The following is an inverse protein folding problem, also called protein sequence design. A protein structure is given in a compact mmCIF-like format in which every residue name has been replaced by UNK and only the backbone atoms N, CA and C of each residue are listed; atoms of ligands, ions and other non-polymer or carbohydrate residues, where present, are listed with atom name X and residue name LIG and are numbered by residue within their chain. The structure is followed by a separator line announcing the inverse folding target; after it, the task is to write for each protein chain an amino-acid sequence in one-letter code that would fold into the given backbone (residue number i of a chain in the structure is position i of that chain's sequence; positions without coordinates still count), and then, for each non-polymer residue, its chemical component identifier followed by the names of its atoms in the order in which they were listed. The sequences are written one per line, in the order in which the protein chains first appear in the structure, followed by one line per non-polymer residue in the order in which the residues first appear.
data_IF_024882673102
#
_entry.id   IF_024882673102
#
_cell.length_a   1.000
_cell.length_b   1.000
_cell.length_c   1.000
_cell.angle_alpha   90.00
_cell.angle_beta   90.00
_cell.angle_gamma   90.00
#
_symmetry.space_group_name_H-M   'P 1'
#
loop_
_entity.id
_entity.type
_entity.pdbx_description
1 polymer ?
#
# COMPACT_ATOMS: atom_id res chain seq x y z
N UNK A 1 13.16 7.27 -18.50
CA UNK A 1 11.81 7.16 -17.37
C UNK A 1 13.19 7.86 -16.61
N UNK A 2 12.01 9.25 -15.68
CA UNK A 2 12.75 9.66 -14.37
C UNK A 2 12.61 8.72 -13.55
N UNK A 3 13.44 9.39 -12.42
CA UNK A 3 13.32 8.48 -11.22
C UNK A 3 11.45 7.66 -10.80
N UNK A 4 11.44 8.85 -11.00
CA UNK A 4 9.50 8.46 -10.09
C UNK A 4 9.14 7.12 -11.03
N UNK A 5 9.42 7.44 -12.00
CA UNK A 5 8.57 6.40 -12.93
C UNK A 5 9.12 5.18 -13.17
N UNK A 6 10.46 4.95 -12.13
CA UNK A 6 10.95 3.59 -12.17
C UNK A 6 11.18 3.16 -10.88
N UNK A 7 10.45 4.22 -9.80
CA UNK A 7 10.47 3.75 -8.57
C UNK A 7 9.04 3.25 -8.31
N UNK A 8 7.87 3.89 -9.34
CA UNK A 8 6.04 3.26 -9.35
C UNK A 8 6.35 2.10 -10.12
N UNK A 9 6.75 1.75 -11.45
CA UNK A 9 7.32 0.26 -11.66
C UNK A 9 7.70 -0.55 -10.66
N UNK A 10 9.00 -0.28 -10.29
CA UNK A 10 9.20 -1.27 -8.89
C UNK A 10 8.29 -1.59 -7.55
N UNK A 11 7.44 -0.55 -7.21
CA UNK A 11 6.51 -0.63 -6.03
C UNK A 11 5.01 -1.10 -6.46
N UNK A 12 4.55 -1.44 -7.94
CA UNK A 12 3.74 -2.20 -8.44
C UNK A 12 3.92 -3.22 -8.52
N UNK A 13 5.18 -4.06 -9.06
CA UNK A 13 5.43 -5.22 -8.97
C UNK A 13 5.72 -5.56 -7.74
N UNK A 14 6.36 -5.20 -6.99
CA UNK A 14 6.22 -6.04 -5.36
C UNK A 14 4.69 -5.66 -4.69
N UNK A 15 3.95 -4.96 -4.67
CA UNK A 15 2.91 -4.98 -4.51
C UNK A 15 2.08 -5.86 -4.96
N UNK A 16 1.85 -5.92 -6.10
CA UNK A 16 1.18 -7.28 -6.70
C UNK A 16 1.88 -8.62 -7.12
N UNK A 17 3.31 -8.65 -6.46
CA UNK A 17 3.92 -9.69 -6.74
C UNK A 17 4.26 -10.07 -8.16
N UNK A 18 4.20 -9.41 -9.39
CA UNK A 18 3.42 -9.29 -10.75
C UNK A 18 4.90 -8.89 -11.53
N UNK A 19 5.63 -9.08 -12.54
CA UNK A 19 6.95 -8.36 -13.69
C UNK A 19 5.65 -7.58 -14.40
N UNK A 20 6.70 -6.47 -14.80
CA UNK A 20 6.03 -5.38 -15.86
C UNK A 20 7.43 -5.45 -16.94
N UNK A 21 6.86 -6.47 -18.01
CA UNK A 21 8.27 -6.07 -18.87
C UNK A 21 8.26 -4.81 -19.33
N UNK A 22 9.48 -4.37 -19.95
CA UNK A 22 9.86 -3.25 -20.66
C UNK A 22 9.01 -2.72 -21.78
N UNK A 23 8.38 -3.66 -22.55
CA UNK A 23 7.31 -2.99 -24.02
C UNK A 23 6.11 -2.79 -23.03
N UNK A 24 5.80 -3.41 -21.96
CA UNK A 24 4.67 -2.61 -21.54
C UNK A 24 5.04 -1.65 -20.70
N UNK A 25 6.17 -1.34 -20.09
CA UNK A 25 6.39 -0.09 -19.08
C UNK A 25 6.53 1.21 -19.91
N UNK A 26 6.96 0.77 -21.12
CA UNK A 26 7.35 2.19 -21.83
C UNK A 26 5.85 2.66 -22.35
N UNK A 27 4.38 1.82 -22.76
CA UNK A 27 3.10 2.28 -22.65
C UNK A 27 2.45 2.80 -21.45
N UNK A 28 2.99 2.73 -20.44
CA UNK A 28 2.37 3.33 -19.28
C UNK A 28 1.98 4.48 -18.41
N UNK A 29 1.30 5.28 -19.58
CA UNK A 29 1.46 6.73 -19.89
C UNK A 29 0.41 7.33 -18.31
N UNK A 30 -0.53 6.20 -17.75
CA UNK A 30 -1.60 7.18 -17.34
C UNK A 30 -1.63 5.65 -15.90
N UNK A 31 -2.46 6.09 -14.66
CA UNK A 31 -2.45 5.16 -13.97
C UNK A 31 -3.79 4.11 -14.15
N UNK A 32 -4.74 4.83 -14.93
CA UNK A 32 -5.88 3.68 -15.88
C UNK A 32 -4.97 2.54 -17.12
N UNK A 33 -4.24 2.75 -17.31
CA UNK A 33 -3.07 1.88 -18.17
C UNK A 33 -2.51 1.03 -17.08
N UNK A 34 -1.61 1.47 -16.10
CA UNK A 34 -1.31 0.50 -14.98
C UNK A 34 -2.80 -0.65 -14.44
N UNK A 35 -3.65 0.26 -14.06
CA UNK A 35 -5.36 -0.63 -13.44
C UNK A 35 -5.71 -1.57 -14.74
N UNK A 36 -5.37 -1.06 -16.13
CA UNK A 36 -6.28 -1.86 -17.00
C UNK A 36 -5.05 -3.09 -16.89
N UNK A 37 -3.41 -2.99 -16.78
CA UNK A 37 -3.02 -3.91 -17.32
C UNK A 37 -2.98 -5.05 -15.71
N UNK A 38 -3.05 -5.15 -14.52
CA UNK A 38 -2.93 -5.94 -13.57
C UNK A 38 -4.29 -6.27 -13.63
N UNK A 39 -5.25 -5.51 -13.91
CA UNK A 39 -6.51 -5.86 -14.01
C UNK A 39 -6.91 -7.14 -14.70
N UNK A 40 -6.29 -6.92 -15.89
CA UNK A 40 -5.90 -8.50 -17.18
C UNK A 40 -4.90 -10.04 -16.29
N UNK A 41 -3.78 -9.05 -15.88
CA UNK A 41 -2.62 -9.97 -15.67
C UNK A 41 -3.59 -11.26 -14.16
N UNK A 42 -4.43 -10.21 -13.32
CA UNK A 42 -5.24 -10.86 -12.04
C UNK A 42 -6.53 -11.72 -12.54
N UNK A 43 -7.02 -11.39 -13.79
CA UNK A 43 -8.30 -11.40 -14.31
C UNK A 43 -9.52 -10.93 -13.38
N UNK A 44 -9.24 -10.00 -12.86
CA UNK A 44 -9.67 -9.27 -12.09
C UNK A 44 -11.64 -8.74 -12.64
N UNK A 45 -12.50 -8.84 -12.15
CA UNK A 45 -13.84 -8.83 -12.33
C UNK A 45 -14.30 -7.55 -11.95
N UNK A 46 -15.49 -7.17 -13.06
CA UNK A 46 -15.83 -5.50 -13.15
C UNK A 46 -17.64 -5.86 -11.78
N UNK A 47 -18.14 -6.63 -12.18
CA UNK A 47 -19.30 -6.90 -11.22
C UNK A 47 -19.21 -7.64 -9.97
N UNK A 48 -17.88 -8.21 -9.21
CA UNK A 48 -17.59 -7.98 -7.98
C UNK A 48 -18.15 -7.61 -6.97
N UNK A 49 -18.45 -7.58 -5.91
CA UNK A 49 -18.48 -6.89 -4.80
C UNK A 49 -17.29 -7.29 -4.00
N UNK A 50 -16.05 -6.21 -3.74
CA UNK A 50 -15.16 -6.55 -3.10
C UNK A 50 -14.61 -6.44 -2.03
N UNK A 51 -13.99 -6.41 -1.33
CA UNK A 51 -13.52 -6.09 0.19
C UNK A 51 -12.75 -5.07 -0.20
N UNK A 52 -13.12 -3.74 0.64
CA UNK A 52 -12.03 -2.34 0.42
C UNK A 52 -10.57 -2.90 1.06
N UNK A 53 -9.57 -3.13 0.17
CA UNK A 53 -8.45 -3.50 0.37
C UNK A 53 -7.96 -2.84 1.94
N UNK A 54 -7.97 -1.28 2.06
CA UNK A 54 -7.64 -0.62 2.92
C UNK A 54 -8.34 -0.56 4.38
N UNK A 55 -9.51 -0.77 4.44
CA UNK A 55 -10.37 -0.82 5.44
C UNK A 55 -10.25 -2.55 5.89
N UNK A 56 -9.79 -3.36 5.04
CA UNK A 56 -9.08 -5.20 5.39
C UNK A 56 -7.71 -4.79 5.90
N UNK A 57 -6.96 -4.11 5.52
CA UNK A 57 -5.87 -3.57 6.44
C UNK A 57 -6.06 -3.06 7.87
N UNK A 58 -6.77 -2.21 7.91
CA UNK A 58 -7.32 -1.30 9.05
C UNK A 58 -7.45 -1.93 10.54
N UNK A 59 -8.58 -3.38 10.10
CA UNK A 59 -8.88 -4.23 10.75
C UNK A 59 -8.02 -4.77 11.17
N UNK A 60 -7.10 -5.69 10.74
CA UNK A 60 -5.98 -6.44 10.72
C UNK A 60 -5.08 -5.37 11.55
N UNK A 61 -4.42 -4.52 10.78
CA UNK A 61 -3.07 -3.51 11.65
C UNK A 61 -3.93 -2.99 12.91
N UNK A 62 -5.47 -2.53 13.15
CA UNK A 62 -6.38 -2.32 14.56
C UNK A 62 -6.05 -3.36 15.48
N UNK A 63 -6.46 -4.82 15.01
CA UNK A 63 -6.21 -6.00 15.80
C UNK A 63 -4.92 -6.23 16.50
N UNK A 64 -3.29 -6.29 15.47
CA UNK A 64 -1.90 -6.14 15.90
C UNK A 64 -1.68 -5.07 17.08
N UNK A 65 -1.98 -4.31 16.92
CA UNK A 65 -2.04 -3.25 17.91
C UNK A 65 -2.90 -3.14 19.06
N UNK A 66 -3.54 -4.00 19.23
CA UNK A 66 -4.59 -4.54 20.08
C UNK A 66 -3.86 -5.59 21.05
N UNK A 67 -3.27 -6.98 19.96
CA UNK A 67 -2.66 -8.12 20.90
C UNK A 67 -1.40 -7.57 21.19
N UNK A 68 -0.44 -7.33 20.91
CA UNK A 68 0.73 -6.01 21.37
C UNK A 68 1.00 -5.39 22.28
N UNK A 69 -0.63 -4.47 22.50
CA UNK A 69 -0.42 -3.27 23.46
C UNK A 69 -1.65 -3.29 24.31
N UNK A 70 -2.46 -3.86 24.48
CA UNK A 70 -3.79 -4.71 25.09
C UNK A 70 -4.44 -3.10 24.69
N UNK A 71 -4.41 -1.68 24.46
CA UNK A 71 -5.62 -0.74 23.88
C UNK A 71 -6.77 -2.09 23.29
N UNK A 72 -7.38 -1.21 23.63
CA UNK A 72 -9.36 -1.74 23.59
C UNK A 72 -9.14 -0.76 21.89
N UNK A 73 -9.44 -2.05 20.86
CA UNK A 73 -9.94 -1.25 19.67
C UNK A 73 -10.74 -0.14 19.62
N UNK A 74 -11.43 -0.05 19.83
CA UNK A 74 -12.63 1.51 19.73
C UNK A 74 -11.33 2.85 20.21
N UNK A 75 -9.91 2.42 20.88
CA UNK A 75 -9.50 3.39 20.70
C UNK A 75 -8.65 3.98 19.56
N UNK A 76 -8.07 2.56 19.13
CA UNK A 76 -7.45 2.82 17.55
C UNK A 76 -8.28 3.32 16.81
N UNK A 77 -7.74 4.48 16.56
CA UNK A 77 -8.05 5.32 14.76
C UNK A 77 -7.29 4.99 14.17
N UNK A 78 -7.75 5.82 12.99
CA UNK A 78 -7.33 6.33 11.74
C UNK A 78 -6.17 7.25 11.53
N UNK A 79 -6.88 7.95 12.37
CA UNK A 79 -6.00 9.21 12.66
C UNK A 79 -5.35 9.49 14.53
N UNK A 80 -5.17 7.97 14.85
CA UNK A 80 -5.01 8.37 15.92
C UNK A 80 -2.88 8.58 16.09
N UNK A 81 -2.22 9.07 16.54
CA UNK A 81 -0.73 9.36 15.96
C UNK A 81 -0.25 8.11 17.30
N UNK A 82 0.85 7.10 16.14
CA UNK A 82 1.41 6.20 16.77
C UNK A 82 2.00 6.51 17.94
N UNK A 83 2.69 6.90 17.95
CA UNK A 83 3.42 7.33 19.21
C UNK A 83 2.67 7.91 20.43
N UNK A 84 1.41 8.11 20.40
CA UNK A 84 0.37 7.76 21.62
C UNK A 84 0.08 6.65 21.98
N UNK A 85 -0.25 5.63 20.77
CA UNK A 85 -0.80 4.15 20.74
C UNK A 85 0.31 3.26 21.43
N UNK A 86 1.29 3.38 21.08
CA UNK A 86 2.69 2.60 21.07
C UNK A 86 3.77 3.12 22.21
N UNK A 87 4.07 2.54 23.31
CA UNK A 87 4.85 3.09 23.89
C UNK A 87 6.31 3.85 23.57
N UNK A 88 6.59 5.11 23.62
CA UNK A 88 7.66 5.80 23.33
C UNK A 88 8.92 5.37 23.70
N UNK A 89 9.70 4.84 24.58
CA UNK A 89 10.42 4.13 24.96
C UNK A 89 11.35 3.23 24.01
N UNK A 90 10.39 2.23 23.95
CA UNK A 90 10.57 0.97 22.98
C UNK A 90 9.83 1.45 21.02
N UNK A 91 8.96 2.45 20.98
CA UNK A 91 8.44 2.96 19.91
C UNK A 91 8.99 1.29 18.71
N UNK A 92 9.90 1.44 18.07
CA UNK A 92 10.92 0.50 17.35
C UNK A 92 10.95 -0.52 17.56
N UNK A 93 10.74 -1.02 18.55
CA UNK A 93 10.23 -2.42 19.00
C UNK A 93 8.89 -3.24 18.79
N UNK A 94 8.24 -2.09 19.81
CA UNK A 94 6.39 -2.08 19.59
C UNK A 94 6.14 -2.07 18.36
N UNK A 95 6.76 -1.66 17.61
CA UNK A 95 6.28 -1.73 15.80
C UNK A 95 6.44 -2.57 15.11
N UNK A 96 7.95 -3.27 15.71
CA UNK A 96 8.03 -4.16 14.98
C UNK A 96 7.13 -5.86 15.31
N UNK A 97 6.99 -5.35 16.63
CA UNK A 97 5.56 -6.71 17.07
C UNK A 97 5.04 -6.67 16.92
N UNK A 98 4.16 -5.66 16.07
CA UNK A 98 2.82 -5.06 15.46
C UNK A 98 3.26 -5.81 13.92
N UNK A 99 4.22 -5.19 13.47
CA UNK A 99 4.89 -6.06 11.88
C UNK A 99 4.62 -7.68 12.12
N UNK A 100 5.04 -8.09 13.12
CA UNK A 100 5.65 -9.53 13.02
C UNK A 100 4.09 -10.81 13.50
N UNK A 101 3.15 -9.54 14.13
CA UNK A 101 1.77 -9.85 14.56
C UNK A 101 1.22 -9.92 12.96
N UNK A 102 1.06 -9.52 12.24
CA UNK A 102 0.51 -9.02 10.78
C UNK A 102 1.30 -10.06 10.13
N UNK A 103 2.89 -10.75 10.15
CA UNK A 103 2.93 -11.85 9.99
C UNK A 103 3.89 -11.20 8.92
N UNK A 104 4.10 -9.94 9.08
CA UNK A 104 4.31 -9.09 7.98
C UNK A 104 6.48 -8.85 8.27
N UNK A 105 7.21 -8.48 7.71
CA UNK A 105 8.54 -7.73 7.65
C UNK A 105 8.59 -6.42 8.05
N UNK A 106 9.00 -6.39 9.07
CA UNK A 106 9.24 -4.68 8.98
C UNK A 106 10.36 -3.74 8.35
N UNK A 107 9.84 -3.01 7.70
CA UNK A 107 10.89 -2.52 6.53
C UNK A 107 11.81 -1.73 7.15
N UNK A 108 13.10 -2.31 6.00
CA UNK A 108 14.31 -1.52 6.63
C UNK A 108 14.17 -0.35 6.48
N UNK A 109 14.92 0.66 8.00
CA UNK A 109 14.77 2.16 8.26
C UNK A 109 16.13 2.66 7.83
N UNK A 110 16.97 1.59 6.48
CA UNK A 110 18.01 2.13 5.63
C UNK A 110 18.11 1.52 4.74
N UNK A 111 17.53 1.93 3.51
CA UNK A 111 17.22 1.60 1.98
C UNK A 111 17.70 2.62 0.79
N UNK A 112 18.02 2.27 0.00
CA UNK A 112 17.47 2.78 -1.34
C UNK A 112 16.23 2.53 -1.65
N UNK A 113 15.67 3.66 -2.30
CA UNK A 113 14.22 2.78 -2.91
C UNK A 113 12.81 3.42 -2.11
N UNK A 114 12.31 2.17 -2.19
CA UNK A 114 10.22 2.93 -2.40
C UNK A 114 10.23 2.62 -0.76
N UNK A 115 11.30 1.50 0.38
CA UNK A 115 11.08 1.63 2.14
C UNK A 115 11.83 2.74 2.31
N UNK A 116 12.27 3.86 1.65
CA UNK A 116 13.32 4.84 2.02
C UNK A 116 12.42 6.02 3.05
N UNK A 117 11.26 6.28 3.01
CA UNK A 117 9.89 7.01 3.51
C UNK A 117 9.13 6.79 4.23
N UNK A 118 9.55 5.30 4.99
CA UNK A 118 8.52 4.74 5.83
C UNK A 118 8.82 5.44 7.56
N UNK A 119 8.27 6.34 7.77
CA UNK A 119 7.76 7.24 8.80
C UNK A 119 6.43 6.93 8.76
N UNK A 120 5.24 6.07 9.26
CA UNK A 120 3.94 6.63 9.76
C UNK A 120 3.88 7.15 11.06
N UNK A 121 2.97 8.20 11.08
CA UNK A 121 3.15 9.60 12.26
C UNK A 121 1.55 8.93 13.03
N UNK A 122 0.59 8.28 12.05
CA UNK A 122 -0.48 7.72 12.37
C UNK A 122 -0.94 6.60 11.67
N UNK A 123 -2.30 6.02 12.40
CA UNK A 123 -2.85 4.49 12.04
C UNK A 123 -2.78 4.38 10.34
N UNK A 124 -3.45 6.12 9.69
CA UNK A 124 -3.69 5.49 8.60
C UNK A 124 -2.39 5.41 7.88
N UNK A 125 -1.64 5.82 8.19
CA UNK A 125 -0.28 6.22 7.58
C UNK A 125 0.42 4.93 7.62
N UNK A 126 0.27 4.30 8.62
CA UNK A 126 0.82 2.60 8.51
C UNK A 126 -0.27 1.82 7.71
N UNK A 127 -1.53 1.63 7.78
CA UNK A 127 -2.21 1.47 6.76
C UNK A 127 -2.24 1.42 5.19
N UNK A 128 -1.93 2.62 5.25
CA UNK A 128 -1.82 2.95 3.73
C UNK A 128 -0.64 2.41 2.91
N UNK A 129 0.48 2.86 3.85
CA UNK A 129 1.79 1.65 3.54
C UNK A 129 1.79 0.71 3.39
N UNK A 130 1.28 -0.22 4.06
CA UNK A 130 0.97 -1.38 4.41
C UNK A 130 -0.03 -2.14 3.30
N UNK A 131 -1.14 -1.27 2.89
CA UNK A 131 -1.92 -1.51 1.81
C UNK A 131 -1.58 -1.35 0.61
N UNK A 132 -0.09 -0.79 0.32
CA UNK A 132 0.73 -0.66 -1.22
C UNK A 132 1.78 -1.58 -1.19
N UNK A 133 2.32 -2.23 -0.06
CA UNK A 133 3.61 -2.64 -0.21
C UNK A 133 2.61 -4.34 -0.04
N UNK A 134 2.26 -4.72 0.95
CA UNK A 134 1.57 -6.20 1.44
C UNK A 134 0.18 -6.56 0.36
N UNK A 135 -0.19 -6.00 -0.60
CA UNK A 135 -1.90 -5.97 -0.78
C UNK A 135 -2.54 -7.78 -0.72
N UNK A 136 -1.74 -8.14 -1.68
CA UNK A 136 -1.60 -10.18 -1.75
C UNK A 136 -1.41 -10.31 -0.11
N UNK A 137 -0.75 -10.14 0.76
CA UNK A 137 -0.85 -10.66 2.31
C UNK A 137 -2.47 -10.55 2.82
N UNK A 138 -3.07 -9.54 2.56
CA UNK A 138 -4.50 -9.14 3.23
C UNK A 138 -5.41 -9.94 1.88
N UNK A 139 -5.28 -10.02 1.07
CA UNK A 139 -6.32 -10.68 -0.16
C UNK A 139 -5.87 -11.83 -0.29
N UNK A 140 -7.11 -12.81 -0.43
CA UNK A 140 -6.98 -14.05 -0.50
C UNK A 140 -6.72 -14.51 -1.70
N UNK A 141 -5.96 -15.68 -2.55
CA UNK A 141 -5.57 -15.84 -3.61
C UNK A 141 -6.79 -16.55 -4.01
N UNK A 142 -7.80 -17.15 -3.59
CA UNK A 142 -9.12 -17.34 -3.66
C UNK A 142 -9.56 -16.21 -4.10
N UNK A 143 -10.18 -15.19 -3.52
CA UNK A 143 -10.97 -14.19 -3.91
C UNK A 143 -10.61 -13.23 -5.29
N UNK A 144 -11.67 -13.46 -6.17
CA UNK A 144 -11.70 -12.91 -7.66
C UNK A 144 -11.32 -11.32 -7.32
N UNK A 145 -10.15 -10.99 -7.84
CA UNK A 145 -9.70 -9.48 -7.86
C UNK A 145 -11.01 -8.63 -8.50
N UNK A 146 -10.89 -6.94 -7.36
CA UNK A 146 -11.91 -6.52 -8.57
C UNK A 146 -10.92 -5.29 -9.51
N UNK A 147 -11.68 -4.94 -10.43
CA UNK A 147 -10.81 -3.71 -11.19
C UNK A 147 -10.56 -2.48 -10.09
N UNK A 148 -11.68 -2.31 -9.30
CA UNK A 148 -12.16 -1.36 -8.07
C UNK A 148 -10.30 -1.48 -6.97
N UNK A 149 -10.39 -2.94 -6.26
CA UNK A 149 -9.22 -3.29 -5.80
C UNK A 149 -8.32 -3.19 -6.64
N UNK A 150 -8.07 -3.12 -7.62
CA UNK A 150 -6.76 -3.11 -8.16
C UNK A 150 -6.44 -1.43 -8.55
N UNK A 151 -7.10 -0.83 -8.56
CA UNK A 151 -7.01 0.89 -8.95
C UNK A 151 -6.78 1.23 -6.94
N UNK A 152 -7.26 0.88 -6.51
CA UNK A 152 -6.92 1.25 -5.04
C UNK A 152 -5.89 0.83 -4.31
N UNK A 153 -5.39 0.15 -5.27
CA UNK A 153 -3.52 -0.70 -5.09
C UNK A 153 -2.72 0.66 -5.46
N UNK A 154 -3.25 0.54 -6.72
CA UNK A 154 -2.42 1.29 -8.00
C UNK A 154 -1.88 2.67 -7.43
N UNK A 155 -3.49 3.50 -6.97
CA UNK A 155 -3.69 4.68 -6.35
C UNK A 155 -2.96 4.85 -4.95
N UNK A 156 -2.47 3.67 -3.60
CA UNK A 156 -1.61 3.72 -3.14
C UNK A 156 -0.26 3.81 -3.16
N UNK A 157 -0.07 2.96 -4.57
CA UNK A 157 1.43 3.15 -4.37
C UNK A 157 2.18 4.81 -5.04
N UNK A 158 0.94 4.68 -5.63
CA UNK A 158 1.28 6.37 -6.81
C UNK A 158 1.29 7.32 -4.78
N UNK A 159 0.53 7.34 -4.44
CA UNK A 159 0.67 8.17 -3.25
C UNK A 159 2.04 8.01 -2.42
N UNK A 160 2.24 6.61 -2.14
CA UNK A 160 3.61 6.30 -1.04
C UNK A 160 4.47 6.62 -1.97
N UNK A 161 5.02 6.39 -3.38
CA UNK A 161 6.00 6.87 -4.38
C UNK A 161 6.31 8.40 -4.34
N UNK A 162 5.29 9.21 -4.81
CA UNK A 162 5.22 10.98 -5.44
C UNK A 162 4.82 11.81 -4.52
N UNK A 163 4.32 10.61 -3.56
CA UNK A 163 3.18 11.83 -2.27
C UNK A 163 1.80 12.72 -2.83
N UNK A 164 1.86 12.71 -4.18
CA UNK A 164 0.68 13.11 -4.84
C UNK A 164 -0.69 12.33 -4.89
N UNK A 165 -1.08 12.93 -3.45
CA UNK A 165 -2.76 12.39 -2.93
C UNK A 165 -4.03 12.79 -3.90
N UNK A 166 -3.60 14.13 -4.66
CA UNK A 166 -5.15 14.51 -5.52
C UNK A 166 -4.84 13.93 -7.37
N UNK A 167 -5.43 13.19 -7.66
CA UNK A 167 -5.42 12.99 -9.47
C UNK A 167 -6.57 12.13 -9.52
N UNK A 168 -7.04 11.98 -11.16
CA UNK A 168 -7.81 11.25 -11.77
C UNK A 168 -7.05 10.19 -12.17
N UNK A 169 -7.49 8.95 -12.57
CA UNK A 169 -6.78 7.74 -13.71
C UNK A 169 -6.73 8.12 -14.70
N UNK A 170 -7.17 8.99 -15.25
CA UNK A 170 -7.13 9.78 -16.66
C UNK A 170 -5.79 10.30 -16.91
N UNK A 171 -5.40 11.04 -15.92
CA UNK A 171 -4.25 12.27 -15.82
C UNK A 171 -3.00 10.91 -16.43
N UNK A 172 -2.50 11.95 -17.20
CA UNK A 172 -1.00 11.22 -17.89
C UNK A 172 0.03 11.41 -16.63
N UNK A 173 0.81 11.06 -16.32
CA UNK A 173 2.16 10.56 -15.39
C UNK A 173 2.83 11.99 -15.15
N UNK A 174 3.03 12.67 -16.33
CA UNK A 174 3.56 14.02 -16.09
C UNK A 174 2.68 15.13 -16.36
N UNK A 175 1.34 15.21 -15.91
CA UNK A 175 0.30 16.27 -15.58
C UNK A 175 0.02 16.38 -14.25
N UNK A 176 0.77 14.76 -13.38
CA UNK A 176 0.66 15.10 -11.90
C UNK A 176 1.86 14.78 -11.19
N UNK A 177 2.58 15.56 -12.06
CA UNK A 177 4.32 15.75 -11.27
C UNK A 177 5.35 14.60 -11.69
N UNK A 178 4.81 13.51 -12.09
CA UNK A 178 5.24 12.22 -12.04
C UNK A 178 6.47 12.40 -13.34
N UNK A 179 8.02 12.94 -13.20
CA UNK A 179 9.16 12.34 -14.50
C UNK A 179 9.60 10.93 -14.69
#
# INVERSE_FOLDING_TARGET
MGLDAVELIMGWEKAFGMEITDDEAVTLQTPQMVINLFSAKLGASKTSVGVCPTMRVYYCVRQAIHQVTGLQCREIKLNSNLRNLLPKRNFQETLSEVFSALNLQKPRSFGVGVDMFFKPLTVKDLVNWITAHYPGHFMSKEELWTVWQVSSIVRAVIRDVTGVTHFNDAHDFYHIGIN
#
